data_IF_433861853551
#
_entry.id   IF_433861853551
#
_cell.length_a   1.000
_cell.length_b   1.000
_cell.length_c   1.000
_cell.angle_alpha   90.00
_cell.angle_beta   90.00
_cell.angle_gamma   90.00
#
_symmetry.space_group_name_H-M   'P 1'
#
loop_
_entity.id
_entity.type
_entity.pdbx_description
1 polymer ?
#
# COMPACT_ATOMS: atom_id res chain seq x y z
N UNK A 1 -0.67 -23.76 -10.01
CA UNK A 1 -1.09 -22.00 -10.02
C UNK A 1 -2.77 -21.65 -10.41
N UNK A 2 -3.76 -20.81 -9.97
CA UNK A 2 -4.29 -20.38 -10.48
C UNK A 2 -4.99 -18.72 -10.53
N UNK A 3 -5.37 -18.30 -11.51
CA UNK A 3 -5.80 -16.62 -11.46
C UNK A 3 -6.71 -16.48 -12.28
N UNK A 4 -7.66 -15.77 -11.74
CA UNK A 4 -8.61 -14.80 -12.17
C UNK A 4 -8.84 -13.56 -12.29
N UNK A 5 -9.16 -13.03 -12.99
CA UNK A 5 -9.31 -10.99 -13.32
C UNK A 5 -10.84 -11.14 -14.01
N UNK A 6 -11.09 -10.01 -13.30
CA UNK A 6 -12.15 -9.27 -14.33
C UNK A 6 -12.32 -8.12 -13.67
N UNK A 7 -13.56 -7.34 -14.85
CA UNK A 7 -13.19 -5.39 -15.04
C UNK A 7 -14.74 -5.83 -14.15
N UNK A 8 -14.94 -4.56 -13.16
CA UNK A 8 -15.82 -4.19 -12.10
C UNK A 8 -16.47 -2.61 -12.40
N UNK A 9 -16.75 -2.25 -13.95
CA UNK A 9 -16.81 -1.05 -14.55
C UNK A 9 -15.61 -0.28 -15.02
N UNK A 10 -16.29 0.97 -15.49
CA UNK A 10 -15.10 1.37 -16.20
C UNK A 10 -14.12 1.91 -15.42
N UNK A 11 -12.52 0.77 -15.75
CA UNK A 11 -11.34 1.65 -15.37
C UNK A 11 -11.17 0.44 -13.77
N UNK A 12 -11.64 0.13 -13.99
CA UNK A 12 -11.50 -0.74 -12.45
C UNK A 12 -11.98 -2.12 -12.39
N UNK A 13 -11.08 -2.90 -11.71
CA UNK A 13 -10.72 -4.27 -12.04
C UNK A 13 -10.72 -5.33 -10.45
N UNK A 14 -10.62 -6.77 -10.10
CA UNK A 14 -10.84 -7.40 -9.10
C UNK A 14 -9.85 -8.91 -9.91
N UNK A 15 -9.14 -8.91 -8.81
CA UNK A 15 -8.13 -10.30 -9.31
C UNK A 15 -8.16 -11.01 -8.15
N UNK A 16 -7.88 -12.22 -8.19
CA UNK A 16 -7.07 -13.71 -7.51
C UNK A 16 -6.30 -14.46 -8.11
N UNK A 17 -5.42 -14.52 -6.99
CA UNK A 17 -4.04 -15.67 -7.51
C UNK A 17 -4.24 -16.30 -6.15
N UNK A 18 -4.20 -17.60 -6.74
CA UNK A 18 -3.76 -19.24 -5.87
C UNK A 18 -2.79 -19.98 -6.24
N UNK A 19 -2.16 -19.87 -5.52
CA UNK A 19 -0.44 -21.16 -5.70
C UNK A 19 -0.09 -21.81 -4.47
N UNK A 20 -0.05 -23.21 -5.27
CA UNK A 20 -0.08 -24.33 -3.80
C UNK A 20 1.26 -24.96 -4.66
N UNK A 21 2.59 -25.77 -3.28
CA UNK A 21 3.38 -26.07 -3.55
C UNK A 21 3.35 -27.33 -2.59
N UNK A 22 3.26 -28.25 -2.89
CA UNK A 22 3.97 -29.35 -2.16
C UNK A 22 5.39 -29.69 -2.13
N UNK A 23 6.05 -30.37 -1.20
CA UNK A 23 7.71 -30.69 -1.28
C UNK A 23 7.84 -32.11 -1.55
N UNK A 24 9.21 -31.85 -2.30
CA UNK A 24 8.66 -33.21 -2.93
C UNK A 24 10.25 -34.17 -2.48
N UNK A 25 10.07 -33.63 -1.36
CA UNK A 25 11.26 -34.55 -0.34
C UNK A 25 10.62 -35.49 0.85
N UNK A 26 9.37 -35.96 0.61
CA UNK A 26 9.01 -37.00 1.18
C UNK A 26 8.06 -36.15 2.30
N UNK A 27 8.88 -35.31 2.82
CA UNK A 27 8.24 -34.82 4.34
C UNK A 27 7.26 -34.59 4.77
N UNK A 28 6.14 -34.30 3.26
CA UNK A 28 4.53 -33.95 3.26
C UNK A 28 4.55 -32.58 3.56
N UNK A 29 5.47 -31.67 3.72
CA UNK A 29 5.90 -30.06 3.51
C UNK A 29 4.83 -29.75 2.86
N UNK A 30 4.35 -28.64 2.67
CA UNK A 30 3.54 -27.71 1.76
C UNK A 30 3.44 -25.96 2.50
N UNK A 31 3.65 -25.32 0.87
CA UNK A 31 3.59 -23.38 1.32
C UNK A 31 2.18 -23.57 0.32
N UNK A 32 0.96 -22.98 1.17
CA UNK A 32 -0.36 -22.18 0.18
C UNK A 32 -0.49 -20.85 0.51
N UNK A 33 0.04 -19.83 -0.71
CA UNK A 33 -0.71 -18.66 -1.25
C UNK A 33 -1.98 -18.48 -1.59
N UNK A 34 -2.41 -17.49 -1.07
CA UNK A 34 -3.80 -16.99 -1.88
C UNK A 34 -3.48 -15.18 -1.55
N UNK A 35 -3.76 -14.82 -2.62
CA UNK A 35 -3.74 -13.12 -2.82
C UNK A 35 -4.50 -13.06 -3.76
N UNK A 36 -5.43 -11.45 -3.30
CA UNK A 36 -6.55 -10.77 -3.96
C UNK A 36 -5.87 -9.34 -4.42
N UNK A 37 -6.46 -8.63 -5.50
CA UNK A 37 -6.19 -7.43 -5.63
C UNK A 37 -7.28 -6.96 -6.38
N UNK A 38 -7.26 -5.69 -6.43
CA UNK A 38 -8.24 -4.29 -6.47
C UNK A 38 -7.74 -3.23 -6.87
N UNK A 39 -8.42 -2.88 -8.13
CA UNK A 39 -8.28 -1.50 -8.75
C UNK A 39 -9.72 -0.72 -8.73
N UNK A 40 -10.27 0.24 -8.15
CA UNK A 40 -11.57 0.88 -8.46
C UNK A 40 -11.04 2.73 -8.80
N UNK A 41 -11.78 2.79 -9.96
CA UNK A 41 -11.61 4.21 -10.54
C UNK A 41 -13.23 4.52 -9.78
N UNK A 42 -13.43 5.96 -9.18
CA UNK A 42 -14.45 6.28 -9.14
C UNK A 42 -14.85 7.31 -9.36
N UNK A 43 -15.66 8.60 -10.24
CA UNK A 43 -16.13 9.47 -10.73
C UNK A 43 -14.66 10.32 -11.76
N UNK A 44 -13.80 9.18 -11.91
CA UNK A 44 -12.67 9.69 -12.88
C UNK A 44 -11.65 10.83 -11.89
N UNK A 45 -11.95 10.62 -10.27
CA UNK A 45 -10.96 11.55 -9.84
C UNK A 45 -10.64 11.08 -8.72
N UNK A 46 -11.12 9.48 -7.97
CA UNK A 46 -10.73 8.74 -7.22
C UNK A 46 -10.07 7.32 -7.29
N UNK A 47 -8.73 6.76 -7.36
CA UNK A 47 -8.55 5.66 -7.37
C UNK A 47 -8.16 4.65 -5.86
N UNK A 48 -8.79 3.77 -5.64
CA UNK A 48 -8.64 2.87 -4.85
C UNK A 48 -7.83 1.57 -5.38
N UNK A 49 -6.10 1.52 -5.05
CA UNK A 49 -5.83 0.41 -5.26
C UNK A 49 -5.38 -0.71 -3.86
N UNK A 50 -5.86 -2.00 -4.11
CA UNK A 50 -5.70 -2.75 -2.40
C UNK A 50 -4.75 -4.24 -3.48
N UNK A 51 -4.02 -4.72 -2.66
CA UNK A 51 -3.24 -6.07 -2.53
C UNK A 51 -3.48 -6.65 -1.29
N UNK A 52 -3.93 -7.88 -1.34
CA UNK A 52 -3.90 -8.59 0.35
C UNK A 52 -3.84 -10.07 -0.35
N UNK A 53 -2.51 -10.46 0.70
CA UNK A 53 -2.24 -12.00 0.06
C UNK A 53 -2.14 -12.52 1.67
N UNK A 54 -2.15 -13.98 1.43
CA UNK A 54 -2.18 -14.82 2.98
C UNK A 54 -0.93 -15.80 2.84
N UNK A 55 -0.60 -16.56 3.52
CA UNK A 55 0.01 -18.21 3.48
C UNK A 55 -0.18 -18.60 4.52
N UNK A 56 0.07 -19.91 4.17
CA UNK A 56 -0.17 -21.24 5.37
C UNK A 56 0.94 -21.99 4.80
N UNK A 57 1.58 -22.46 5.99
CA UNK A 57 2.83 -23.31 5.25
C UNK A 57 2.63 -24.34 6.43
N UNK A 58 3.04 -25.67 6.06
CA UNK A 58 3.79 -26.95 7.41
C UNK A 58 5.01 -26.90 6.98
N UNK A 59 6.04 -27.33 7.85
CA UNK A 59 7.55 -28.04 7.90
C UNK A 59 7.62 -29.46 8.90
N UNK A 60 8.24 -29.96 8.96
CA UNK A 60 8.65 -31.16 8.90
C UNK A 60 8.74 -31.73 10.16
N UNK A 61 9.79 -29.97 11.08
CA UNK A 61 10.02 -30.26 12.34
C UNK A 61 8.67 -29.75 13.10
N UNK A 62 7.42 -29.58 12.37
CA UNK A 62 6.10 -28.77 13.34
C UNK A 62 5.20 -29.59 12.85
N UNK A 63 4.63 -30.27 13.89
CA UNK A 63 3.04 -31.20 13.23
C UNK A 63 2.06 -30.44 13.38
N UNK A 64 2.21 -29.17 13.83
CA UNK A 64 1.04 -27.74 13.11
C UNK A 64 1.34 -26.95 11.71
N UNK A 65 0.01 -26.89 11.40
CA UNK A 65 0.54 -25.82 10.13
C UNK A 65 0.10 -24.44 10.38
N UNK A 66 1.19 -23.51 10.23
CA UNK A 66 1.29 -22.21 10.47
C UNK A 66 -0.20 -21.32 10.74
N UNK A 67 -0.22 -20.50 11.36
CA UNK A 67 -1.36 -19.65 11.31
C UNK A 67 -1.63 -18.68 10.10
N UNK A 68 -2.71 -18.39 9.72
CA UNK A 68 -2.81 -17.49 8.04
C UNK A 68 -2.33 -16.28 8.68
N UNK A 69 -1.12 -15.93 7.82
CA UNK A 69 -0.10 -14.55 7.59
C UNK A 69 -0.63 -14.18 7.24
N UNK A 70 -1.20 -12.74 7.18
CA UNK A 70 -1.19 -11.87 5.91
C UNK A 70 -0.17 -11.04 5.76
N UNK A 71 -0.68 -10.42 4.40
CA UNK A 71 -0.03 -8.85 3.94
C UNK A 71 -0.77 -8.17 3.47
N UNK A 72 -1.33 -6.68 3.55
CA UNK A 72 -1.91 -5.78 2.99
C UNK A 72 -1.53 -4.85 2.77
N UNK A 73 -1.44 -4.10 1.56
CA UNK A 73 -1.38 -3.24 0.70
C UNK A 73 -2.72 -2.05 -0.01
N UNK A 74 -2.75 -1.20 0.60
CA UNK A 74 -3.45 -0.50 0.01
C UNK A 74 -3.22 1.17 0.09
N UNK A 75 -3.62 1.77 -1.48
CA UNK A 75 -3.42 3.26 -1.97
C UNK A 75 -4.73 3.56 -1.92
N UNK A 76 -5.06 5.09 -1.65
CA UNK A 76 -6.41 5.78 -1.94
C UNK A 76 -5.84 7.56 -2.20
N UNK A 77 -5.75 7.74 -3.79
CA UNK A 77 -5.88 8.88 -4.95
C UNK A 77 -6.67 9.64 -5.10
N UNK A 78 -6.93 11.16 -4.48
CA UNK A 78 -7.76 12.17 -5.13
C UNK A 78 -6.54 12.56 -6.41
N UNK A 79 -7.26 12.79 -7.27
CA UNK A 79 -6.70 13.77 -8.52
C UNK A 79 -7.83 14.88 -8.38
N UNK A 80 -7.04 16.51 -8.55
CA UNK A 80 -7.34 17.47 -9.07
C UNK A 80 -6.77 18.68 -9.14
N UNK A 81 -7.14 20.07 -9.76
CA UNK A 81 -6.55 20.74 -10.36
C UNK A 81 -5.88 21.30 -9.18
N UNK A 82 -6.99 21.58 -8.34
CA UNK A 82 -6.36 22.83 -7.15
C UNK A 82 -5.63 22.17 -6.02
N UNK A 83 -6.38 20.57 -5.81
CA UNK A 83 -5.78 20.41 -4.60
C UNK A 83 -6.39 18.93 -4.73
N UNK A 84 -4.84 18.18 -4.78
CA UNK A 84 -4.31 16.51 -4.46
C UNK A 84 -3.98 15.38 -3.02
N UNK A 85 -4.57 14.56 -2.87
CA UNK A 85 -4.15 13.76 -2.04
C UNK A 85 -3.94 12.04 -2.21
N UNK A 86 -2.75 11.92 -1.57
CA UNK A 86 -2.82 10.11 -2.31
C UNK A 86 -2.42 9.90 -0.26
N UNK A 87 -2.87 8.33 0.34
CA UNK A 87 -2.37 8.07 1.35
C UNK A 87 -2.10 6.49 1.17
N UNK A 88 -1.22 6.19 2.00
CA UNK A 88 -0.85 4.71 1.53
C UNK A 88 -0.92 3.80 2.91
N UNK A 89 -1.54 2.42 2.84
CA UNK A 89 -1.40 1.46 4.57
C UNK A 89 -0.77 0.40 3.46
N UNK A 90 0.02 0.09 4.20
CA UNK A 90 0.97 -1.21 3.90
C UNK A 90 1.10 -2.07 5.53
N UNK A 91 0.93 -3.08 5.52
CA UNK A 91 0.50 -4.22 6.57
C UNK A 91 1.59 -5.22 6.27
N UNK A 92 2.49 -6.29 7.17
CA UNK A 92 2.84 -7.27 7.01
C UNK A 92 2.70 -8.01 8.01
N UNK A 93 2.69 -8.80 8.29
CA UNK A 93 2.04 -10.03 9.52
C UNK A 93 3.91 -10.68 9.50
N UNK A 94 4.15 -11.15 11.10
CA UNK A 94 5.33 -10.63 11.19
C UNK A 94 5.91 -12.48 10.50
N UNK A 95 5.21 -13.31 10.46
CA UNK A 95 5.33 -14.40 9.80
C UNK A 95 4.97 -14.65 8.40
N UNK A 96 4.76 -13.20 7.91
CA UNK A 96 4.29 -13.52 6.43
C UNK A 96 5.68 -14.40 5.90
N UNK A 97 5.52 -15.79 5.32
CA UNK A 97 6.44 -16.24 4.59
C UNK A 97 5.92 -16.69 2.63
N UNK A 98 6.71 -15.76 2.01
CA UNK A 98 6.58 -16.05 0.55
C UNK A 98 7.83 -16.24 0.03
N UNK A 99 8.29 -17.58 -0.13
CA UNK A 99 9.24 -18.65 -0.23
C UNK A 99 9.77 -18.32 -1.95
N UNK A 100 9.52 -17.18 -2.26
CA UNK A 100 9.82 -17.09 -3.28
C UNK A 100 10.34 -15.16 -3.70
N UNK A 101 9.98 -14.49 -2.78
CA UNK A 101 10.93 -13.43 -2.83
C UNK A 101 11.34 -12.27 -1.68
N UNK A 102 12.15 -11.62 -1.74
CA UNK A 102 12.56 -10.55 -0.74
C UNK A 102 11.37 -9.54 -0.29
N UNK A 103 10.92 -10.00 0.74
CA UNK A 103 10.04 -8.54 1.58
C UNK A 103 11.08 -8.18 2.34
N UNK A 104 10.62 -6.73 2.36
CA UNK A 104 11.42 -6.10 3.01
C UNK A 104 10.61 -5.28 4.04
N UNK A 105 10.81 -5.78 5.57
CA UNK A 105 10.39 -5.50 7.05
C UNK A 105 9.06 -6.26 6.91
N UNK A 106 8.85 -7.58 7.06
CA UNK A 106 7.95 -7.68 8.01
C UNK A 106 7.76 -7.85 9.61
N UNK A 107 6.58 -7.50 9.78
CA UNK A 107 6.18 -7.09 11.12
C UNK A 107 5.65 -5.55 11.48
N UNK A 108 6.22 -4.83 10.36
CA UNK A 108 5.86 -3.15 10.99
C UNK A 108 4.19 -3.51 9.95
N UNK A 109 3.45 -2.25 10.31
CA UNK A 109 2.39 -1.37 9.95
C UNK A 109 2.92 0.04 9.60
N UNK A 110 2.98 0.27 8.22
CA UNK A 110 3.20 1.64 7.77
C UNK A 110 1.72 2.76 7.17
N UNK A 111 1.71 4.16 7.54
CA UNK A 111 1.07 4.43 7.11
C UNK A 111 1.56 5.92 6.38
N UNK A 112 1.32 6.16 5.24
CA UNK A 112 1.95 7.69 4.51
C UNK A 112 0.52 8.13 3.65
N UNK A 113 0.72 9.82 4.12
CA UNK A 113 -0.42 10.62 3.30
C UNK A 113 0.49 11.82 2.88
N UNK A 114 0.46 11.85 1.76
CA UNK A 114 0.89 13.44 1.08
C UNK A 114 -0.63 14.23 0.52
N UNK A 115 -0.59 15.26 0.93
CA UNK A 115 -1.48 16.85 0.27
C UNK A 115 -0.79 17.38 -0.62
N UNK A 116 -1.27 17.91 -1.65
CA UNK A 116 -1.01 19.03 -2.56
C UNK A 116 -1.73 20.00 -2.44
N UNK A 117 -1.61 21.30 -2.26
CA UNK A 117 -2.50 22.30 -2.53
C UNK A 117 -1.79 23.51 -3.72
N UNK A 118 -2.89 23.66 -4.91
CA UNK A 118 -2.06 24.72 -5.97
C UNK A 118 -2.98 25.55 -5.68
N UNK A 119 -2.16 26.76 -5.70
CA UNK A 119 -2.38 28.49 -5.69
C UNK A 119 -2.38 28.94 -7.18
N UNK A 120 -3.02 29.31 -8.18
CA UNK A 120 -3.30 29.68 -9.35
C UNK A 120 -3.46 31.12 -9.44
N UNK A 121 -2.27 32.17 -9.88
CA UNK A 121 -2.16 33.35 -10.28
C UNK A 121 -3.43 33.90 -11.52
N UNK A 122 -3.64 35.28 -11.87
CA UNK A 122 -3.91 35.17 -13.19
C UNK A 122 -3.01 35.35 -14.11
N UNK A 123 -3.38 35.11 -15.60
CA UNK A 123 -2.52 34.41 -17.15
C UNK A 123 -1.92 36.00 -16.77
N UNK A 124 -0.06 35.64 -17.12
CA UNK A 124 0.74 36.86 -17.31
C UNK A 124 0.88 37.47 -15.55
N UNK A 125 1.52 36.66 -14.81
CA UNK A 125 1.56 37.31 -13.28
C UNK A 125 2.74 36.76 -13.55
N UNK A 126 3.61 36.83 -12.60
CA UNK A 126 4.90 36.39 -12.00
C UNK A 126 5.18 35.42 -11.87
N UNK A 127 3.56 35.12 -10.91
CA UNK A 127 3.57 33.92 -10.26
C UNK A 127 2.48 33.44 -10.22
N UNK A 128 2.32 32.54 -11.61
CA UNK A 128 1.58 31.52 -12.44
C UNK A 128 0.66 30.61 -11.23
N UNK A 129 1.75 30.07 -10.56
CA UNK A 129 1.63 28.78 -9.73
C UNK A 129 2.27 28.71 -8.64
N UNK A 130 1.44 28.44 -7.35
CA UNK A 130 2.16 28.29 -6.21
C UNK A 130 1.64 26.84 -5.76
N UNK A 131 2.70 26.07 -4.74
CA UNK A 131 2.50 25.12 -4.80
C UNK A 131 2.79 24.47 -2.73
N UNK A 132 1.81 24.33 -2.12
CA UNK A 132 1.75 23.96 -0.58
C UNK A 132 1.35 22.05 -0.62
N UNK A 133 2.54 21.63 -0.45
CA UNK A 133 2.70 20.29 0.08
C UNK A 133 2.82 20.16 1.62
N UNK A 134 2.37 18.72 1.89
CA UNK A 134 2.40 18.55 3.30
C UNK A 134 2.29 16.91 3.07
N UNK A 135 3.40 16.46 3.64
CA UNK A 135 3.09 15.08 4.10
C UNK A 135 3.68 14.45 5.37
N UNK A 136 3.00 13.15 5.84
CA UNK A 136 3.28 12.18 7.27
C UNK A 136 3.94 10.80 6.36
N UNK A 137 4.84 10.10 7.25
CA UNK A 137 5.37 9.26 7.43
C UNK A 137 5.33 8.73 8.79
N UNK A 138 4.57 7.63 9.09
CA UNK A 138 4.46 6.91 10.16
C UNK A 138 4.39 5.31 10.13
N UNK A 139 5.12 5.00 10.88
CA UNK A 139 5.56 3.28 11.30
C UNK A 139 5.18 2.54 13.06
N UNK A 140 4.39 1.69 12.88
CA UNK A 140 3.61 1.07 14.49
C UNK A 140 4.45 -0.29 14.16
N UNK A 141 4.34 -1.02 14.87
CA UNK A 141 4.48 -2.14 15.34
C UNK A 141 3.54 -2.75 15.11
N UNK A 142 3.56 -4.03 14.08
CA UNK A 142 1.99 -4.62 13.92
C UNK A 142 1.43 -5.32 14.84
N UNK A 143 1.94 -5.92 16.01
CA UNK A 143 1.29 -6.80 17.18
C UNK A 143 -0.09 -5.12 17.64
N UNK A 144 0.88 -4.18 18.29
CA UNK A 144 0.58 -2.65 18.84
C UNK A 144 -0.40 -2.19 18.04
N UNK A 145 -0.70 -2.19 16.40
CA UNK A 145 -1.57 -1.77 15.51
C UNK A 145 -2.76 -1.98 15.76
N UNK A 146 -2.95 -3.47 15.75
CA UNK A 146 -4.37 -4.25 15.46
C UNK A 146 -4.52 -4.96 17.04
N UNK A 147 -3.72 -5.09 17.97
CA UNK A 147 -3.99 -4.94 19.37
C UNK A 147 -5.54 -4.05 19.65
N UNK A 148 -5.12 -2.58 19.45
CA UNK A 148 -5.74 -1.11 19.96
C UNK A 148 -5.21 -0.96 21.17
N UNK A 149 -3.97 -1.62 21.66
CA UNK A 149 -3.21 -1.41 22.92
C UNK A 149 -2.81 0.05 23.48
N UNK A 150 -2.52 1.00 22.17
CA UNK A 150 -1.91 2.59 22.40
C UNK A 150 -0.59 2.85 22.84
N UNK A 151 0.28 1.55 23.07
CA UNK A 151 1.42 1.99 23.59
C UNK A 151 2.76 2.07 22.57
N UNK A 152 2.94 3.16 21.88
CA UNK A 152 3.63 2.95 20.73
C UNK A 152 4.90 3.69 21.58
N UNK A 153 5.81 2.58 21.21
CA UNK A 153 6.99 3.08 21.22
C UNK A 153 7.14 3.31 19.84
N UNK A 154 6.98 4.59 19.72
CA UNK A 154 6.41 5.52 18.16
C UNK A 154 8.43 6.15 17.99
N UNK A 155 8.84 5.02 17.29
CA UNK A 155 10.15 5.54 16.51
C UNK A 155 10.55 6.64 15.62
N UNK A 156 9.43 6.61 14.81
CA UNK A 156 9.78 7.43 13.46
C UNK A 156 7.99 8.40 13.08
N UNK A 157 7.73 9.26 13.26
CA UNK A 157 7.06 10.17 12.72
C UNK A 157 7.50 11.19 11.95
N UNK A 158 7.46 11.06 10.58
CA UNK A 158 7.85 12.70 9.76
C UNK A 158 6.92 13.42 9.17
N UNK A 159 7.00 14.19 9.74
CA UNK A 159 6.23 15.45 9.02
C UNK A 159 6.82 16.56 8.67
N UNK A 160 6.80 16.76 6.92
CA UNK A 160 7.41 17.58 6.08
C UNK A 160 5.86 17.88 5.54
N UNK A 161 6.50 19.47 5.20
CA UNK A 161 5.62 20.62 4.61
C UNK A 161 6.59 21.31 3.86
N UNK A 162 6.47 21.64 2.68
CA UNK A 162 7.26 22.13 1.54
C UNK A 162 6.02 23.27 0.79
N UNK A 163 7.05 24.19 0.17
CA UNK A 163 6.32 25.02 -0.23
C UNK A 163 7.41 25.30 -2.11
N UNK A 164 6.79 25.61 -2.83
CA UNK A 164 7.89 25.82 -3.87
C UNK A 164 6.97 26.26 -5.13
N UNK A 165 7.41 27.97 -5.76
CA UNK A 165 6.86 28.79 -6.38
C UNK A 165 7.90 28.90 -7.54
N UNK A 166 7.12 29.06 -8.80
CA UNK A 166 7.87 29.72 -9.73
C UNK A 166 8.03 28.92 -11.22
N UNK A 167 7.03 28.40 -11.67
CA UNK A 167 7.39 28.44 -13.03
C UNK A 167 6.97 29.68 -13.61
N UNK A 168 7.80 30.19 -14.13
CA UNK A 168 8.22 31.60 -15.52
C UNK A 168 7.98 31.44 -16.44
N UNK A 169 6.89 31.48 -17.20
CA UNK A 169 6.55 31.54 -18.85
C UNK A 169 7.80 32.38 -19.12
N UNK A 170 8.69 32.61 -19.86
CA UNK A 170 9.33 33.31 -20.65
C UNK A 170 8.19 33.75 -21.48
N UNK A 171 7.64 34.72 -22.09
CA UNK A 171 7.39 35.06 -23.30
C UNK A 171 7.99 35.19 -23.91
N UNK A 172 7.85 34.72 -24.89
CA UNK A 172 8.62 34.78 -26.56
C UNK A 172 7.88 35.29 -27.29
#
# INVERSE_FOLDING_TARGET
MLRARGDIGTGSTIGVLYTGRDMTDGSGAFNRVVSGDMRLLLGGRYALTTQVAGSVDRSDMDSQSTEFSPLIMASIDRSGREFTWNATFTDIHPDFRARSGFITRAGDTQVDARMTLNLFGPAGAILERTSITASTENFFDHNEFWSGSGHSNMNYRSCRVSHSGVEELSLS
#
